data_IF_051722971132
#
_entry.id   IF_051722971132
#
_cell.length_a   1.000
_cell.length_b   1.000
_cell.length_c   1.000
_cell.angle_alpha   90.00
_cell.angle_beta   90.00
_cell.angle_gamma   90.00
#
_symmetry.space_group_name_H-M   'P 1'
#
loop_
_entity.id
_entity.type
_entity.pdbx_description
1 polymer ?
#
# COMPACT_ATOMS: atom_id res chain seq x y z
N UNK A 1 5.15 8.00 8.15
CA UNK A 1 4.41 7.12 7.87
C UNK A 1 3.31 8.68 7.13
N UNK A 2 3.26 8.41 6.05
CA UNK A 2 2.61 9.53 5.00
C UNK A 2 1.25 10.36 5.87
N UNK A 3 0.95 11.28 6.09
CA UNK A 3 0.06 11.94 5.98
C UNK A 3 -0.82 12.48 5.41
N UNK A 4 -2.32 12.73 5.26
CA UNK A 4 -2.99 13.13 3.82
C UNK A 4 -2.95 15.01 4.50
N UNK A 5 -3.11 15.50 3.51
CA UNK A 5 -3.19 17.00 3.82
C UNK A 5 -4.71 17.68 4.69
N UNK A 6 -5.12 16.79 4.60
CA UNK A 6 -6.80 17.12 5.32
C UNK A 6 -6.27 16.55 6.47
N UNK A 7 -5.29 15.71 7.28
CA UNK A 7 -5.09 15.78 8.58
C UNK A 7 -4.08 16.52 9.06
N UNK A 8 -3.36 17.44 8.37
CA UNK A 8 -2.55 18.83 9.07
C UNK A 8 -3.55 19.37 9.49
N UNK A 9 -3.12 19.76 11.08
CA UNK A 9 -3.64 20.95 11.99
C UNK A 9 -3.69 22.12 11.09
N UNK A 10 -4.86 22.87 11.05
CA UNK A 10 -4.93 24.40 11.08
C UNK A 10 -3.63 25.15 11.31
N UNK A 11 -2.80 26.02 10.76
CA UNK A 11 -1.80 26.66 11.21
C UNK A 11 -0.92 26.09 11.14
N UNK A 12 -0.44 24.95 10.57
CA UNK A 12 0.67 24.08 10.46
C UNK A 12 1.29 24.51 9.34
N UNK A 13 2.63 24.08 9.19
CA UNK A 13 3.52 24.21 7.75
C UNK A 13 3.67 23.00 7.22
N UNK A 14 2.94 23.13 5.47
CA UNK A 14 3.39 22.27 4.57
C UNK A 14 4.08 22.73 3.54
N UNK A 15 4.78 22.42 2.66
CA UNK A 15 6.13 22.94 1.94
C UNK A 15 5.49 22.41 0.22
N UNK A 16 5.25 22.87 -0.57
CA UNK A 16 5.05 23.30 -2.14
C UNK A 16 5.87 23.12 -3.04
N UNK A 17 6.21 22.55 -4.33
CA UNK A 17 7.59 23.53 -4.95
C UNK A 17 7.11 24.38 -5.51
N UNK A 18 7.92 25.56 -5.32
CA UNK A 18 7.80 26.82 -7.28
C UNK A 18 9.31 27.19 -7.41
N UNK A 19 9.29 26.74 -8.61
CA UNK A 19 10.44 26.69 -9.45
C UNK A 19 11.38 25.64 -9.08
N UNK A 20 10.73 24.54 -8.71
CA UNK A 20 11.73 23.38 -8.55
C UNK A 20 12.05 23.32 -7.39
N UNK A 21 11.84 24.67 -5.75
CA UNK A 21 12.45 24.66 -4.64
C UNK A 21 11.27 24.52 -3.66
N UNK A 22 11.50 23.85 -2.76
CA UNK A 22 10.09 23.82 -1.78
C UNK A 22 10.11 25.28 -1.27
N UNK A 23 8.55 25.48 -0.42
CA UNK A 23 8.40 26.53 -0.34
C UNK A 23 7.00 26.72 0.80
N UNK A 24 7.39 27.34 1.95
CA UNK A 24 6.00 26.66 2.60
C UNK A 24 5.46 27.72 2.72
N UNK A 25 3.54 26.82 3.02
CA UNK A 25 2.78 27.00 3.31
C UNK A 25 2.04 26.98 4.24
N UNK A 26 1.28 27.91 5.05
CA UNK A 26 0.49 27.45 5.91
C UNK A 26 -0.58 26.64 5.67
N UNK A 27 -1.07 25.39 6.15
CA UNK A 27 -2.64 24.89 6.25
C UNK A 27 -3.46 25.90 6.55
N UNK A 28 -4.17 26.53 5.83
CA UNK A 28 -5.18 27.98 6.89
C UNK A 28 -6.30 27.61 6.80
N UNK A 29 -7.20 26.46 6.14
CA UNK A 29 -8.35 25.85 6.34
C UNK A 29 -9.07 24.43 5.99
N UNK A 30 -10.00 23.55 6.26
CA UNK A 30 -10.28 22.71 5.47
C UNK A 30 -11.37 23.25 5.58
N UNK A 31 -12.20 22.12 4.58
CA UNK A 31 -13.46 22.33 3.90
C UNK A 31 -13.29 24.26 3.54
N UNK A 32 -12.58 24.84 2.54
CA UNK A 32 -12.62 25.99 2.76
C UNK A 32 -13.34 26.19 1.46
N UNK A 33 -14.98 27.55 1.98
CA UNK A 33 -15.63 27.37 1.49
C UNK A 33 -16.40 26.79 1.01
N UNK A 34 -16.80 25.40 1.77
CA UNK A 34 -18.04 24.11 1.75
C UNK A 34 -19.06 24.51 0.95
N UNK A 35 -19.98 25.52 1.17
CA UNK A 35 -21.31 25.65 0.56
C UNK A 35 -20.80 26.48 -0.41
N UNK A 36 -19.76 26.70 -1.08
CA UNK A 36 -19.61 26.79 -2.63
C UNK A 36 -18.85 25.60 -3.26
N UNK A 37 -17.66 25.54 -3.03
CA UNK A 37 -17.22 23.97 -3.92
C UNK A 37 -15.93 23.68 -3.17
N UNK A 38 -16.11 23.93 -1.49
CA UNK A 38 -14.55 23.75 -1.05
C UNK A 38 -14.37 22.84 -0.07
N UNK A 39 -15.45 21.86 -0.53
CA UNK A 39 -15.37 20.12 0.34
C UNK A 39 -14.50 19.17 -0.19
N UNK A 40 -14.01 18.53 0.92
CA UNK A 40 -12.88 17.88 0.36
C UNK A 40 -11.52 18.47 -0.02
N UNK A 41 -11.64 20.10 -0.13
CA UNK A 41 -10.39 20.82 -0.16
C UNK A 41 -9.61 21.51 0.82
N UNK A 42 -8.56 21.58 1.07
CA UNK A 42 -7.88 22.28 2.18
C UNK A 42 -7.16 23.77 1.38
N UNK A 43 -7.30 25.12 1.47
CA UNK A 43 -7.05 26.00 1.42
C UNK A 43 -5.15 26.12 2.01
N UNK A 44 -4.40 26.16 1.35
CA UNK A 44 -3.37 26.83 1.91
C UNK A 44 -2.83 28.36 1.28
N UNK A 45 -1.97 29.03 1.99
CA UNK A 45 -1.42 30.24 1.77
C UNK A 45 0.11 30.51 2.24
N UNK A 46 0.72 30.68 1.18
CA UNK A 46 2.12 31.24 1.06
C UNK A 46 2.52 31.80 2.43
N UNK A 47 4.19 31.04 3.07
CA UNK A 47 4.50 31.37 4.61
C UNK A 47 4.67 32.91 4.17
N UNK A 48 5.71 33.23 3.23
CA UNK A 48 5.93 34.50 2.53
C UNK A 48 5.37 35.28 1.80
N UNK A 49 5.45 36.31 1.48
CA UNK A 49 5.03 36.95 0.23
C UNK A 49 5.88 36.71 -1.01
N UNK A 50 5.23 36.69 -2.62
CA UNK A 50 5.95 35.98 -3.00
C UNK A 50 6.67 37.25 -4.57
N UNK A 51 5.57 38.14 -5.24
CA UNK A 51 6.14 38.96 -5.89
C UNK A 51 5.38 40.56 -5.46
N UNK A 52 6.34 41.57 -5.81
CA UNK A 52 5.82 43.07 -5.56
C UNK A 52 5.01 42.87 -6.97
N UNK A 53 3.43 43.65 -6.83
CA UNK A 53 2.99 43.39 -8.38
C UNK A 53 2.00 44.64 -7.92
N UNK A 54 1.86 45.61 -9.42
CA UNK A 54 1.07 46.99 -9.53
C UNK A 54 -0.44 46.58 -8.98
N UNK A 55 -0.69 48.15 -8.17
CA UNK A 55 -2.24 47.63 -7.68
C UNK A 55 -2.83 48.65 -8.51
N UNK A 56 -3.43 48.99 -9.49
CA UNK A 56 -3.97 49.71 -10.13
C UNK A 56 -5.17 49.53 -10.55
N UNK A 57 -5.82 48.57 -10.89
CA UNK A 57 -7.13 48.19 -10.65
C UNK A 57 -7.67 48.39 -9.40
N UNK A 58 -9.30 48.46 -9.42
CA UNK A 58 -10.26 48.63 -8.34
C UNK A 58 -10.91 47.25 -7.90
N UNK A 59 -10.43 46.31 -8.64
CA UNK A 59 -11.30 45.42 -8.15
C UNK A 59 -10.08 44.01 -8.57
N UNK A 60 -10.13 43.12 -8.09
CA UNK A 60 -9.68 41.67 -8.58
C UNK A 60 -9.41 41.33 -9.09
N UNK A 61 -10.76 41.03 -9.49
CA UNK A 61 -11.62 40.88 -11.35
C UNK A 61 -10.44 41.88 -12.43
N UNK A 62 -10.30 41.27 -13.48
CA UNK A 62 -9.46 41.58 -14.56
C UNK A 62 -8.18 42.62 -14.12
N UNK A 63 -7.62 42.41 -12.65
CA UNK A 63 -6.55 42.90 -12.30
C UNK A 63 -5.00 42.37 -12.80
N UNK A 64 -4.06 42.96 -12.37
CA UNK A 64 -2.78 42.44 -12.87
C UNK A 64 -2.45 41.63 -11.99
N UNK A 65 -2.71 41.44 -10.48
CA UNK A 65 -2.77 40.76 -9.33
C UNK A 65 -3.45 39.18 -10.13
N UNK A 66 -4.67 39.18 -10.51
CA UNK A 66 -5.01 38.47 -10.90
C UNK A 66 -4.10 37.33 -12.37
N UNK A 67 -4.03 38.39 -13.02
CA UNK A 67 -3.77 37.87 -14.35
C UNK A 67 -2.08 37.22 -13.81
N UNK A 68 -1.34 38.09 -12.95
CA UNK A 68 -0.26 37.32 -12.63
C UNK A 68 -0.23 36.11 -11.69
N UNK A 69 -1.03 36.27 -10.67
CA UNK A 69 -1.43 34.80 -9.76
C UNK A 69 -1.66 33.27 -11.17
N UNK A 70 -2.33 33.77 -12.08
CA UNK A 70 -3.26 32.95 -12.91
C UNK A 70 -2.25 32.07 -14.22
N UNK A 71 -1.44 33.67 -14.04
CA UNK A 71 -0.18 33.23 -15.43
C UNK A 71 1.04 32.91 -14.72
N UNK A 72 1.95 33.77 -14.56
CA UNK A 72 3.08 33.11 -14.26
C UNK A 72 3.49 32.48 -12.63
N UNK A 73 3.00 32.79 -11.60
CA UNK A 73 2.68 32.47 -10.29
C UNK A 73 2.37 30.70 -10.83
N UNK A 74 1.29 30.75 -11.08
CA UNK A 74 0.45 29.12 -11.33
C UNK A 74 1.53 28.81 -12.24
N UNK A 75 2.35 29.10 -13.19
CA UNK A 75 3.11 28.07 -13.62
C UNK A 75 4.38 28.01 -13.40
N UNK A 76 5.01 28.47 -11.86
CA UNK A 76 5.98 28.24 -10.99
C UNK A 76 5.60 27.23 -10.08
N UNK A 77 4.32 26.81 -9.84
CA UNK A 77 4.08 25.53 -9.53
C UNK A 77 4.57 24.18 -9.98
N UNK A 78 5.07 23.19 -9.22
CA UNK A 78 5.46 22.31 -9.52
C UNK A 78 3.91 21.44 -11.03
N UNK A 79 4.61 20.65 -11.87
CA UNK A 79 3.72 19.77 -12.87
C UNK A 79 2.65 19.26 -11.85
N UNK A 80 2.97 18.68 -11.12
CA UNK A 80 2.22 17.56 -10.31
C UNK A 80 1.19 18.14 -9.77
N UNK A 81 1.78 18.85 -9.06
CA UNK A 81 0.64 20.04 -7.99
C UNK A 81 0.00 21.11 -8.82
N UNK A 82 0.32 21.48 -9.78
CA UNK A 82 -0.69 22.55 -10.36
C UNK A 82 -1.55 21.55 -11.47
N UNK A 83 -1.31 20.52 -11.92
CA UNK A 83 -2.26 19.44 -12.21
C UNK A 83 -3.66 18.97 -11.16
N UNK A 84 -2.92 18.97 -9.92
CA UNK A 84 -3.95 18.72 -8.77
C UNK A 84 -5.28 20.04 -8.20
N UNK A 85 -4.66 21.57 -8.41
CA UNK A 85 -5.09 22.65 -8.37
C UNK A 85 -6.85 22.57 -8.99
N UNK A 86 -7.55 22.67 -7.88
CA UNK A 86 -9.19 22.72 -8.29
C UNK A 86 -9.45 24.31 -8.61
N UNK A 87 -10.24 24.37 -9.30
CA UNK A 87 -10.79 25.87 -9.45
C UNK A 87 -11.53 26.29 -8.25
N UNK A 88 -11.66 27.36 -7.63
CA UNK A 88 -11.79 27.48 -6.20
C UNK A 88 -13.16 28.68 -6.41
N UNK A 89 -14.37 28.33 -5.97
CA UNK A 89 -15.68 29.41 -5.65
C UNK A 89 -14.83 30.49 -4.75
N UNK A 90 -14.57 31.64 -4.92
CA UNK A 90 -13.98 32.85 -3.94
C UNK A 90 -15.04 33.89 -3.96
N UNK A 91 -15.67 34.06 -2.78
CA UNK A 91 -16.33 35.93 -2.61
C UNK A 91 -15.75 36.93 -3.04
N UNK A 92 -16.53 37.38 -3.48
CA UNK A 92 -15.98 39.02 -3.79
C UNK A 92 -17.01 39.78 -3.78
N UNK A 93 -16.28 41.38 -3.76
CA UNK A 93 -17.10 42.63 -3.52
C UNK A 93 -17.03 43.22 -5.25
N UNK A 94 -17.91 43.57 -5.84
CA UNK A 94 -17.33 43.74 -7.04
C UNK A 94 -18.85 44.94 -7.55
N UNK A 95 -18.25 46.01 -7.97
CA UNK A 95 -19.40 47.46 -8.06
C UNK A 95 -20.24 47.48 -6.65
N UNK A 96 -19.79 47.35 -5.44
CA UNK A 96 -21.09 47.80 -4.70
C UNK A 96 -21.85 46.51 -3.90
N UNK A 97 -21.55 45.29 -4.76
CA UNK A 97 -22.42 44.07 -4.43
C UNK A 97 -21.25 42.67 -4.17
N UNK A 98 -22.28 42.08 -3.33
CA UNK A 98 -21.45 40.42 -3.18
C UNK A 98 -21.64 39.68 -4.45
N UNK A 99 -20.54 38.96 -4.97
CA UNK A 99 -20.45 38.15 -6.03
C UNK A 99 -19.28 36.87 -5.86
N UNK A 100 -19.57 36.35 -6.65
CA UNK A 100 -18.04 34.89 -6.63
C UNK A 100 -17.69 34.99 -7.61
N UNK A 101 -16.04 34.81 -7.76
CA UNK A 101 -15.71 33.91 -8.54
C UNK A 101 -15.05 32.58 -8.73
N UNK A 102 -15.06 31.79 -10.21
CA UNK A 102 -14.06 30.80 -10.26
C UNK A 102 -12.34 30.95 -10.66
N UNK A 103 -11.49 31.05 -9.44
CA UNK A 103 -9.83 30.94 -9.81
C UNK A 103 -9.17 30.20 -9.40
N UNK A 104 -8.13 30.02 -10.13
CA UNK A 104 -7.26 28.72 -9.04
C UNK A 104 -6.10 28.99 -8.03
N UNK A 105 -5.64 30.66 -8.35
CA UNK A 105 -4.75 30.94 -7.70
C UNK A 105 -5.36 31.87 -7.29
N UNK A 106 -5.58 32.81 -5.81
CA UNK A 106 -5.92 34.46 -5.39
C UNK A 106 -5.22 34.61 -4.31
N UNK A 107 -5.41 35.97 -3.59
CA UNK A 107 -5.00 36.72 -2.64
C UNK A 107 -6.52 36.87 -1.41
N UNK A 108 -5.96 36.45 -0.38
CA UNK A 108 -7.13 36.29 0.62
C UNK A 108 -7.94 38.06 0.92
N UNK A 109 -8.80 38.19 1.23
CA UNK A 109 -9.70 39.08 1.51
C UNK A 109 -9.29 39.58 2.84
N UNK A 110 -9.83 41.18 2.99
CA UNK A 110 -9.82 41.53 4.75
C UNK A 110 -10.65 41.17 5.36
N UNK A 111 -11.87 40.25 5.42
CA UNK A 111 -12.69 39.52 5.96
C UNK A 111 -11.94 37.74 6.72
N UNK A 112 -11.31 37.67 5.55
CA UNK A 112 -10.52 36.50 6.17
C UNK A 112 -8.94 36.39 6.83
N UNK A 113 -8.91 37.39 6.75
CA UNK A 113 -7.84 38.42 7.67
C UNK A 113 -8.27 38.76 9.14
N UNK A 114 -9.85 38.78 9.49
CA UNK A 114 -10.12 39.36 10.69
C UNK A 114 -10.56 40.87 10.52
N UNK A 115 -10.80 41.30 9.68
CA UNK A 115 -11.39 42.85 9.52
C UNK A 115 -13.04 42.96 9.03
N UNK A 116 -13.64 43.71 10.03
CA UNK A 116 -14.86 43.78 9.89
C UNK A 116 -15.32 44.98 8.97
N UNK A 117 -14.45 44.90 7.30
CA UNK A 117 -14.70 46.05 6.51
C UNK A 117 -15.04 45.00 5.49
N UNK A 118 -15.55 43.72 5.41
CA UNK A 118 -15.15 42.67 4.05
C UNK A 118 -16.48 42.88 3.74
N UNK A 119 -17.09 43.51 3.45
CA UNK A 119 -18.68 43.40 2.65
C UNK A 119 -18.81 41.96 2.11
N UNK A 120 -18.81 40.89 2.66
CA UNK A 120 -19.57 39.27 2.77
C UNK A 120 -18.54 38.74 1.81
N UNK A 121 -17.33 39.40 1.14
CA UNK A 121 -16.16 38.48 0.77
C UNK A 121 -15.37 37.33 1.66
N UNK A 122 -16.17 36.24 2.35
CA UNK A 122 -15.94 34.93 3.00
C UNK A 122 -15.72 35.63 4.37
N UNK A 123 -15.46 34.39 4.83
CA UNK A 123 -15.28 34.34 6.52
C UNK A 123 -14.21 34.61 7.43
N UNK A 124 -13.78 35.12 8.40
CA UNK A 124 -12.71 34.88 9.00
C UNK A 124 -11.75 33.17 8.59
N UNK A 125 -10.96 33.50 8.75
CA UNK A 125 -9.97 32.56 8.61
C UNK A 125 -9.14 32.01 10.33
N UNK A 126 -9.32 30.36 10.87
CA UNK A 126 -9.01 30.42 12.18
C UNK A 126 -7.88 30.66 12.89
N UNK A 127 -6.51 31.31 11.60
CA UNK A 127 -4.89 32.07 12.08
C UNK A 127 -5.51 33.22 11.07
N UNK A 128 -6.79 34.11 10.85
CA UNK A 128 -6.71 35.50 9.98
C UNK A 128 -5.24 36.33 10.77
N UNK A 129 -5.75 37.11 11.80
CA UNK A 129 -4.93 37.52 12.80
C UNK A 129 -3.34 37.55 12.25
N UNK A 130 -2.94 36.09 12.64
CA UNK A 130 -1.53 35.76 12.20
C UNK A 130 -1.22 35.98 10.90
N UNK A 131 -1.76 35.68 10.20
CA UNK A 131 -1.77 35.94 8.89
C UNK A 131 -1.45 37.06 8.08
N UNK A 132 -1.69 38.16 8.99
CA UNK A 132 -1.54 40.06 9.05
C UNK A 132 0.13 40.38 8.57
N UNK A 133 0.61 40.12 8.91
CA UNK A 133 2.09 40.17 9.29
C UNK A 133 2.66 38.49 8.16
N UNK A 134 3.30 39.41 7.00
CA UNK A 134 4.24 38.58 6.00
C UNK A 134 5.32 39.09 5.97
N UNK A 135 6.26 38.25 5.74
CA UNK A 135 7.85 38.45 5.23
C UNK A 135 7.55 38.27 3.60
N UNK A 136 8.90 39.01 2.94
CA UNK A 136 9.89 38.51 1.87
C UNK A 136 11.24 38.99 2.29
N UNK A 137 11.97 37.71 1.72
CA UNK A 137 13.58 37.74 2.02
C UNK A 137 13.76 38.09 3.55
N UNK A 138 13.36 37.63 4.61
CA UNK A 138 13.33 38.24 6.27
C UNK A 138 12.61 39.83 6.79
N UNK A 139 12.16 40.24 5.81
CA UNK A 139 11.64 41.69 5.76
C UNK A 139 10.26 41.78 5.93
N UNK A 140 9.47 42.60 6.72
CA UNK A 140 8.22 42.98 6.52
C UNK A 140 7.84 43.42 5.35
N UNK A 141 6.49 43.28 4.95
CA UNK A 141 6.70 43.68 3.99
C UNK A 141 4.45 44.13 3.60
N UNK A 142 4.63 45.30 2.84
CA UNK A 142 3.22 45.61 2.65
C UNK A 142 2.27 44.11 1.74
N UNK A 143 1.02 43.60 2.28
CA UNK A 143 0.63 42.57 1.70
C UNK A 143 -0.94 42.93 1.11
N UNK A 144 -0.72 42.72 -0.66
CA UNK A 144 -2.47 42.92 -1.47
C UNK A 144 -3.28 42.20 -0.86
N UNK A 145 -4.83 42.56 -0.40
CA UNK A 145 -6.20 41.77 -0.32
C UNK A 145 -6.82 42.12 -1.56
N UNK A 146 -8.12 40.65 -1.74
CA UNK A 146 -8.49 40.68 -2.60
C UNK A 146 -9.70 42.19 -2.49
N UNK A 147 -9.79 42.60 -1.61
CA UNK A 147 -11.31 43.49 -1.28
C UNK A 147 -10.79 44.80 -1.61
N UNK A 148 -12.00 45.16 -2.41
CA UNK A 148 -11.74 46.71 -3.15
C UNK A 148 -11.86 47.89 -2.13
N UNK A 149 -11.34 48.96 -2.48
CA UNK A 149 -11.71 50.59 -1.76
C UNK A 149 -12.24 51.38 -2.65
N UNK A 150 -12.44 52.30 -2.38
CA UNK A 150 -12.80 53.31 -3.49
C UNK A 150 -12.26 53.57 -4.47
N UNK A 151 -10.86 53.68 -4.90
CA UNK A 151 -10.07 53.34 -5.70
C UNK A 151 -9.25 52.25 -6.49
N UNK A 152 -8.74 51.51 -5.52
CA UNK A 152 -7.63 50.36 -6.05
C UNK A 152 -8.09 49.62 -4.63
N UNK A 153 -7.65 48.10 -5.26
CA UNK A 153 -7.25 47.20 -3.90
C UNK A 153 -7.08 47.69 -2.34
N UNK A 154 -7.34 47.07 -1.70
CA UNK A 154 -7.20 47.17 0.25
C UNK A 154 -6.09 46.43 0.31
N UNK A 155 -4.54 46.88 0.87
CA UNK A 155 -3.72 46.30 1.78
C UNK A 155 -3.58 46.41 2.89
N UNK A 156 -2.26 45.36 3.29
CA UNK A 156 -1.93 45.30 5.38
C UNK A 156 -0.64 45.60 5.34
N UNK A 157 -0.62 47.02 5.62
CA UNK A 157 0.74 47.70 6.11
C UNK A 157 1.75 46.60 6.92
N UNK A 158 3.11 46.79 6.94
CA UNK A 158 3.87 46.48 7.91
C UNK A 158 3.81 46.11 9.33
N UNK A 159 1.98 46.93 10.00
CA UNK A 159 2.02 47.08 10.90
C UNK A 159 0.85 46.13 11.45
N UNK A 160 0.81 45.75 10.27
CA UNK A 160 -0.87 45.01 10.54
C UNK A 160 -2.46 45.96 10.11
N UNK A 161 -1.91 46.89 9.56
CA UNK A 161 -3.14 47.97 9.53
C UNK A 161 -3.58 48.07 8.30
N UNK A 162 -5.19 48.02 7.69
CA UNK A 162 -5.24 48.18 6.63
C UNK A 162 -5.15 49.96 5.96
N UNK A 163 -4.73 50.05 4.88
CA UNK A 163 -4.86 50.85 4.05
C UNK A 163 -4.74 51.03 2.81
N UNK A 164 -5.36 52.16 1.92
CA UNK A 164 -5.60 52.51 0.34
C UNK A 164 -4.14 52.88 -0.71
N UNK A 165 -3.57 51.96 -1.56
CA UNK A 165 -2.55 52.28 -2.14
C UNK A 165 -2.60 52.55 -3.74
N UNK A 166 -1.85 53.42 -4.05
CA UNK A 166 -2.03 53.69 -5.60
C UNK A 166 -0.39 53.06 -5.71
N UNK A 167 0.04 52.11 -5.48
CA UNK A 167 1.54 51.52 -5.23
C UNK A 167 1.57 50.36 -5.39
N UNK A 168 2.64 49.82 -5.69
CA UNK A 168 3.05 47.87 -5.99
C UNK A 168 2.61 47.73 -4.08
N UNK A 169 2.65 46.19 -4.48
CA UNK A 169 2.25 45.75 -2.65
C UNK A 169 2.80 44.07 -3.21
N UNK A 170 3.19 43.51 -2.05
CA UNK A 170 3.83 42.35 -2.55
C UNK A 170 2.33 40.97 -2.13
N UNK A 171 2.09 39.89 -3.04
CA UNK A 171 1.01 39.09 -3.31
C UNK A 171 1.49 38.11 -2.36
N UNK A 172 0.88 37.75 -1.93
CA UNK A 172 0.54 36.39 -0.95
C UNK A 172 -0.24 35.34 -1.35
N UNK A 173 0.03 34.19 -2.65
CA UNK A 173 -0.59 33.46 -3.25
C UNK A 173 -1.35 32.28 -2.08
N UNK A 174 -2.59 32.64 -2.34
CA UNK A 174 -3.41 31.50 -1.95
C UNK A 174 -4.67 30.17 -2.29
N UNK A 175 -4.47 29.43 -2.44
CA UNK A 175 -5.09 28.39 -2.98
C UNK A 175 -5.40 27.06 -2.77
N UNK A 176 -6.41 26.33 -3.32
CA UNK A 176 -7.43 25.10 -2.75
C UNK A 176 -6.33 23.21 -3.28
N UNK A 177 -6.21 22.74 -2.27
CA UNK A 177 -5.47 21.27 -2.82
C UNK A 177 -6.38 20.33 -2.27
N UNK A 178 -6.60 19.58 -3.08
CA UNK A 178 -7.53 18.01 -2.62
C UNK A 178 -6.89 17.67 -1.46
N UNK A 179 -7.91 17.30 -0.02
CA UNK A 179 -7.51 17.02 1.14
C UNK A 179 -6.72 16.07 1.30
N UNK A 180 -6.76 14.57 -0.01
CA UNK A 180 -6.31 13.49 -0.28
C UNK A 180 -4.62 13.19 -0.49
N UNK A 181 -4.11 14.78 -0.99
CA UNK A 181 -3.27 14.94 -1.46
C UNK A 181 -1.81 14.30 -0.01
N UNK A 182 -1.06 13.61 -0.29
CA UNK A 182 -0.04 13.04 0.69
C UNK A 182 0.76 13.76 1.16
N UNK A 183 1.27 14.41 2.44
CA UNK A 183 2.24 15.04 3.05
C UNK A 183 3.79 14.33 3.67
N UNK A 184 4.81 14.00 2.48
CA UNK A 184 6.00 13.31 3.18
C UNK A 184 6.23 13.53 4.92
N UNK A 185 7.35 13.03 4.69
CA UNK A 185 7.59 13.29 6.27
C UNK A 185 8.85 14.07 6.50
N UNK A 186 9.07 15.47 5.07
CA UNK A 186 10.09 16.19 5.40
C UNK A 186 9.00 17.56 5.02
N UNK A 187 7.70 17.23 5.19
CA UNK A 187 6.22 18.50 4.97
C UNK A 187 6.25 18.29 3.76
N UNK A 188 6.72 18.34 2.41
CA UNK A 188 6.38 17.74 1.20
C UNK A 188 4.99 17.61 0.67
N UNK A 189 4.37 18.57 0.28
CA UNK A 189 3.08 17.68 -0.26
C UNK A 189 3.37 17.33 -1.63
N UNK A 190 3.03 15.87 -1.90
CA UNK A 190 3.47 14.95 -2.56
C UNK A 190 2.02 14.12 -3.57
N UNK A 191 2.16 14.03 -5.03
CA UNK A 191 1.05 13.73 -5.62
C UNK A 191 1.30 11.64 -5.26
N UNK A 192 0.76 11.09 -4.76
CA UNK A 192 0.85 9.59 -4.99
C UNK A 192 0.39 8.92 -6.12
N UNK A 193 0.35 7.77 -6.72
CA UNK A 193 0.39 6.84 -7.57
C UNK A 193 0.36 5.27 -6.59
N UNK A 194 -0.70 4.82 -6.42
CA UNK A 194 -0.48 3.36 -5.66
C UNK A 194 0.39 2.37 -6.13
N UNK A 195 1.15 1.24 -5.64
CA UNK A 195 1.84 0.63 -6.52
C UNK A 195 0.80 -0.62 -7.26
N UNK A 196 1.40 -0.66 -8.48
CA UNK A 196 0.63 -1.68 -9.65
C UNK A 196 1.18 -3.16 -9.19
N UNK A 197 0.08 -4.36 -9.62
CA UNK A 197 0.61 -5.86 -9.24
C UNK A 197 0.61 -6.43 -10.71
N UNK A 198 0.96 -6.99 -11.69
CA UNK A 198 0.88 -7.58 -12.43
C UNK A 198 1.36 -8.80 -13.17
N UNK A 199 0.58 -9.79 -13.91
CA UNK A 199 0.80 -11.33 -14.30
C UNK A 199 0.10 -11.26 -15.33
N UNK A 200 0.98 -12.70 -16.23
CA UNK A 200 -0.10 -12.86 -17.40
C UNK A 200 -1.08 -13.64 -17.02
N UNK A 201 -1.41 -14.37 -15.58
CA UNK A 201 -3.06 -14.78 -15.37
C UNK A 201 -3.42 -13.45 -14.82
N UNK A 202 -4.95 -13.31 -14.95
CA UNK A 202 -5.67 -12.32 -14.82
C UNK A 202 -5.77 -12.26 -13.25
N UNK A 203 -6.37 -10.99 -12.70
CA UNK A 203 -6.62 -11.14 -11.45
C UNK A 203 -7.90 -11.26 -11.42
N UNK A 204 -8.22 -12.41 -10.10
CA UNK A 204 -9.29 -13.13 -10.27
C UNK A 204 -9.82 -14.40 -10.90
N UNK A 205 -8.35 -14.82 -11.06
CA UNK A 205 -8.95 -15.94 -12.65
C UNK A 205 -8.84 -17.49 -10.80
N UNK A 206 -9.27 -18.71 -11.72
CA UNK A 206 -9.71 -19.98 -11.27
C UNK A 206 -8.60 -20.62 -11.57
N UNK A 207 -7.72 -21.42 -11.07
CA UNK A 207 -6.47 -21.88 -11.69
C UNK A 207 -6.57 -23.43 -11.75
N UNK A 208 -7.89 -23.71 -11.10
CA UNK A 208 -8.70 -25.27 -11.42
C UNK A 208 -8.10 -26.05 -10.26
N UNK A 209 -8.04 -27.28 -10.33
CA UNK A 209 -7.87 -28.26 -9.40
C UNK A 209 -6.22 -28.52 -9.62
N UNK A 210 -5.15 -28.84 -8.47
CA UNK A 210 -4.09 -28.95 -8.44
C UNK A 210 -3.91 -29.69 -7.06
N UNK A 211 -2.55 -31.09 -7.81
CA UNK A 211 -2.49 -31.99 -6.89
C UNK A 211 -0.93 -31.96 -6.45
N UNK A 212 -0.31 -30.92 -7.16
CA UNK A 212 1.33 -30.96 -6.81
C UNK A 212 1.56 -29.11 -7.06
N UNK A 213 2.63 -28.72 -5.82
CA UNK A 213 3.02 -27.25 -5.93
C UNK A 213 3.20 -26.90 -7.55
N UNK A 214 3.32 -25.73 -7.68
CA UNK A 214 2.87 -25.22 -9.07
C UNK A 214 3.26 -23.41 -8.67
N UNK A 215 4.13 -22.37 -9.56
CA UNK A 215 4.69 -21.38 -9.63
C UNK A 215 3.06 -20.05 -10.00
N UNK A 216 2.78 -19.19 -9.56
CA UNK A 216 1.77 -18.43 -9.02
C UNK A 216 2.67 -16.91 -9.98
N UNK A 217 3.36 -17.00 -10.45
CA UNK A 217 3.76 -15.44 -10.92
C UNK A 217 3.42 -13.93 -10.84
N UNK A 218 4.11 -12.70 -10.14
CA UNK A 218 3.73 -11.71 -10.24
C UNK A 218 4.49 -10.57 -10.35
N UNK A 219 4.58 -9.82 -11.11
CA UNK A 219 5.67 -8.38 -10.93
C UNK A 219 4.69 -7.26 -10.11
N UNK A 220 5.89 -6.62 -9.22
CA UNK A 220 5.01 -5.62 -8.60
C UNK A 220 5.88 -3.86 -9.22
N UNK A 221 5.22 -2.75 -9.79
CA UNK A 221 5.61 -1.63 -10.60
C UNK A 221 5.31 -0.68 -9.08
N UNK A 222 5.86 0.40 -9.10
CA UNK A 222 5.65 1.76 -8.63
C UNK A 222 6.25 3.08 -9.51
N UNK A 223 5.30 4.00 -9.74
CA UNK A 223 5.59 4.69 -10.81
C UNK A 223 6.60 5.99 -10.63
N UNK A 224 6.21 6.69 -8.92
CA UNK A 224 6.68 7.12 -8.42
C UNK A 224 8.03 6.57 -7.63
N UNK A 225 8.73 5.31 -7.81
CA UNK A 225 9.67 4.46 -7.26
C UNK A 225 10.00 4.72 -5.81
N UNK A 226 9.04 4.31 -5.35
CA UNK A 226 8.99 4.76 -3.63
C UNK A 226 9.22 3.03 -3.63
N UNK A 227 9.60 2.81 -2.18
CA UNK A 227 9.76 1.43 -1.64
C UNK A 227 8.29 0.55 -1.43
N UNK A 228 8.40 -0.83 -2.07
CA UNK A 228 7.45 -1.11 -1.48
C UNK A 228 7.13 -2.31 -0.83
N UNK A 229 6.71 -2.72 0.10
CA UNK A 229 6.08 -3.98 0.81
C UNK A 229 5.00 -4.79 0.47
N UNK A 230 5.49 -5.77 0.16
CA UNK A 230 4.51 -6.90 -0.05
C UNK A 230 3.77 -7.91 0.65
N UNK A 231 2.72 -7.88 0.40
CA UNK A 231 2.70 -9.39 1.66
C UNK A 231 1.53 -10.49 0.43
N UNK A 232 2.18 -11.53 1.03
CA UNK A 232 1.12 -12.92 0.19
C UNK A 232 0.29 -13.62 1.32
N UNK A 233 -1.34 -13.58 0.90
CA UNK A 233 -2.29 -13.94 1.92
C UNK A 233 -2.69 -15.74 0.85
N UNK A 234 -2.78 -16.42 2.02
CA UNK A 234 -3.49 -17.89 1.42
C UNK A 234 -4.59 -17.85 2.69
N UNK A 235 -5.78 -17.74 1.83
CA UNK A 235 -7.15 -17.61 2.42
C UNK A 235 -7.03 -16.61 3.44
N UNK A 236 -6.73 -15.48 3.34
CA UNK A 236 -6.45 -14.26 4.33
C UNK A 236 -5.37 -14.92 5.48
N UNK A 237 -4.75 -15.03 5.58
CA UNK A 237 -3.62 -15.55 6.49
C UNK A 237 -2.10 -15.14 5.46
N UNK A 238 -1.92 -14.13 5.77
CA UNK A 238 -0.30 -13.94 5.78
C UNK A 238 0.50 -14.84 5.49
N UNK A 239 1.15 -14.87 4.20
CA UNK A 239 2.30 -16.05 4.55
C UNK A 239 3.39 -15.86 4.73
N UNK A 240 4.04 -14.67 3.11
CA UNK A 240 4.96 -13.86 3.28
C UNK A 240 4.93 -12.24 3.12
N UNK A 241 5.99 -11.53 3.72
CA UNK A 241 6.02 -10.15 3.52
C UNK A 241 7.52 -9.91 3.53
N UNK A 242 7.83 -8.88 2.13
CA UNK A 242 8.97 -8.62 2.10
C UNK A 242 8.84 -7.14 1.52
N UNK A 243 9.95 -6.22 0.76
CA UNK A 243 10.30 -5.88 0.11
C UNK A 243 10.80 -6.05 -1.43
N UNK A 244 9.67 -5.02 -2.33
CA UNK A 244 10.16 -5.98 -3.65
C UNK A 244 11.12 -5.26 -4.27
N UNK A 245 11.64 -6.01 -5.30
CA UNK A 245 12.36 -5.06 -6.70
C UNK A 245 11.48 -4.56 -7.25
N UNK A 246 11.23 -4.03 -7.70
CA UNK A 246 10.40 -3.06 -8.57
C UNK A 246 10.40 -3.52 -9.81
N UNK A 247 9.53 -3.90 -10.66
CA UNK A 247 9.69 -4.76 -12.22
C UNK A 247 10.02 -5.87 -12.35
N UNK A 248 10.56 -6.87 -10.97
CA UNK A 248 11.25 -7.81 -11.73
C UNK A 248 9.80 -8.91 -11.04
N UNK A 249 9.39 -10.17 -11.69
CA UNK A 249 8.84 -11.01 -11.61
C UNK A 249 9.25 -11.95 -10.44
N UNK A 250 7.87 -12.35 -9.22
CA UNK A 250 8.24 -13.04 -7.83
C UNK A 250 7.07 -14.21 -8.57
N UNK A 251 7.60 -15.17 -7.51
CA UNK A 251 6.32 -16.43 -7.71
C UNK A 251 5.92 -16.73 -6.29
N UNK A 252 4.61 -16.78 -6.18
CA UNK A 252 4.09 -17.08 -4.39
C UNK A 252 4.70 -18.26 -4.18
N UNK A 253 4.80 -17.92 -2.83
CA UNK A 253 5.80 -18.93 -2.37
C UNK A 253 4.48 -19.55 -1.63
N UNK A 254 4.09 -19.84 -0.54
CA UNK A 254 3.30 -20.93 0.03
C UNK A 254 2.61 -21.84 -1.07
N UNK A 255 2.72 -22.08 -2.54
CA UNK A 255 2.13 -22.80 -3.77
C UNK A 255 2.61 -23.62 -4.44
N UNK A 256 3.99 -22.90 -3.94
CA UNK A 256 5.31 -23.56 -4.57
C UNK A 256 5.84 -24.99 -4.30
N UNK A 257 6.24 -26.43 -4.69
CA UNK A 257 6.52 -27.39 -4.32
C UNK A 257 7.24 -27.85 -3.14
N UNK A 258 8.28 -26.68 -2.58
CA UNK A 258 8.35 -26.86 -1.22
C UNK A 258 7.51 -26.50 -0.35
N UNK A 259 6.84 -25.80 -0.79
CA UNK A 259 5.63 -25.23 0.51
C UNK A 259 3.82 -26.04 0.63
N UNK A 260 3.94 -26.62 -0.54
CA UNK A 260 2.81 -27.33 -1.21
C UNK A 260 1.84 -28.30 -0.09
N UNK A 261 2.89 -28.70 0.58
CA UNK A 261 2.45 -29.58 1.76
C UNK A 261 1.95 -29.37 2.68
N UNK A 262 2.03 -28.19 3.35
CA UNK A 262 1.66 -27.63 4.06
C UNK A 262 0.07 -26.55 3.42
N UNK A 263 0.05 -26.75 2.64
CA UNK A 263 -1.18 -26.26 2.25
C UNK A 263 -2.54 -27.41 2.19
N UNK A 264 -3.49 -27.32 2.69
CA UNK A 264 -4.82 -28.52 2.82
C UNK A 264 -5.68 -28.77 1.62
N UNK A 265 -6.22 -29.87 2.14
CA UNK A 265 -7.23 -30.20 0.61
C UNK A 265 -8.25 -28.73 0.57
N UNK A 266 -8.81 -28.85 -0.44
CA UNK A 266 -9.93 -27.98 -0.75
C UNK A 266 -9.93 -26.50 -1.84
N UNK A 267 -10.80 -25.69 -1.34
CA UNK A 267 -10.51 -24.56 -2.41
C UNK A 267 -9.89 -23.18 -1.47
N UNK A 268 -9.14 -22.85 -2.27
CA UNK A 268 -8.26 -21.39 -1.53
C UNK A 268 -8.02 -20.65 -2.96
N UNK A 269 -7.87 -19.23 -1.66
CA UNK A 269 -8.20 -17.77 -2.62
C UNK A 269 -6.09 -17.78 -2.27
N UNK A 270 -5.62 -16.98 -3.52
CA UNK A 270 -4.19 -16.59 -3.07
C UNK A 270 -4.57 -14.75 -3.25
N UNK A 271 -3.70 -13.90 -2.53
CA UNK A 271 -4.16 -12.56 -2.67
C UNK A 271 -2.59 -12.40 -2.23
N UNK A 272 -2.34 -11.52 -3.49
CA UNK A 272 -0.89 -10.40 -3.25
C UNK A 272 -1.30 -9.13 -2.93
N UNK A 273 -1.34 -8.10 -1.78
CA UNK A 273 -1.36 -6.98 -1.68
C UNK A 273 0.41 -5.92 -1.98
N UNK A 274 0.34 -4.79 -2.41
CA UNK A 274 1.33 -3.80 -2.13
C UNK A 274 0.84 -2.70 -1.66
N UNK A 275 2.40 -2.51 -0.96
CA UNK A 275 1.79 -1.02 -0.14
C UNK A 275 3.53 -0.41 -0.35
N UNK A 276 3.23 0.86 -1.18
CA UNK A 276 4.46 2.25 -1.15
C UNK A 276 4.69 3.02 0.16
N UNK A 277 4.40 2.52 1.14
CA UNK A 277 3.87 3.42 2.36
C UNK A 277 2.85 4.65 2.23
N UNK A 278 1.96 5.05 1.31
CA UNK A 278 1.22 5.83 1.24
C UNK A 278 -0.05 5.42 0.66
N UNK A 279 -0.09 4.48 0.18
CA UNK A 279 -1.24 3.68 -0.32
C UNK A 279 -1.48 2.20 -0.23
N UNK A 280 -2.14 1.59 -0.51
CA UNK A 280 -2.52 0.09 -1.24
C UNK A 280 -2.19 -0.08 -2.17
N UNK A 281 -2.09 -1.02 -3.10
CA UNK A 281 -2.68 -1.22 -4.31
C UNK A 281 -4.21 -2.26 -4.61
N UNK A 282 -4.31 -1.86 -5.65
CA UNK A 282 -5.43 -3.10 -5.75
C UNK A 282 -5.38 -4.33 -5.56
N UNK A 283 -5.80 -4.99 -4.85
CA UNK A 283 -4.96 -6.78 -4.38
C UNK A 283 -5.27 -7.69 -5.63
N UNK A 284 -4.22 -8.48 -5.38
CA UNK A 284 -3.68 -9.69 -6.65
C UNK A 284 -4.67 -10.70 -6.44
N UNK A 285 -5.48 -11.10 -7.03
CA UNK A 285 -6.44 -12.36 -6.35
C UNK A 285 -6.44 -13.73 -7.64
N UNK A 286 -6.64 -15.45 -6.87
CA UNK A 286 -6.66 -16.08 -8.06
C UNK A 286 -7.48 -17.13 -6.84
N UNK A 287 -7.72 -18.04 -7.09
CA UNK A 287 -8.79 -19.17 -6.44
C UNK A 287 -8.01 -20.48 -7.12
N UNK A 288 -7.94 -21.39 -6.27
CA UNK A 288 -7.39 -23.29 -7.13
C UNK A 288 -8.26 -24.13 -6.26
N UNK A 289 -8.50 -25.17 -6.56
CA UNK A 289 -8.80 -26.26 -5.67
C UNK A 289 -7.79 -27.27 -5.26
N UNK A 290 -7.06 -27.99 -4.01
CA UNK A 290 -6.28 -28.43 -3.67
C UNK A 290 -6.78 -30.10 -3.82
N UNK A 291 -6.69 -30.89 -4.16
CA UNK A 291 -6.72 -32.19 -4.09
C UNK A 291 -5.82 -33.65 -4.29
N UNK A 292 -5.63 -33.33 -3.35
CA UNK A 292 -4.34 -34.70 -3.01
C UNK A 292 -4.98 -35.56 -2.78
N UNK A 293 -4.65 -36.53 -3.02
CA UNK A 293 -5.61 -38.09 -2.71
C UNK A 293 -4.78 -39.28 -2.33
N UNK A 294 -3.55 -39.39 -2.45
CA UNK A 294 -2.05 -40.29 -1.79
C UNK A 294 -1.14 -39.26 -1.04
N UNK A 295 -1.08 -39.71 -0.27
CA UNK A 295 0.92 -39.81 0.80
C UNK A 295 1.42 -40.66 0.24
N UNK A 296 3.04 -40.44 0.30
CA UNK A 296 3.89 -41.74 0.37
C UNK A 296 5.42 -41.04 1.09
N UNK A 297 5.61 -42.06 2.49
CA UNK A 297 6.68 -41.21 3.05
C UNK A 297 7.87 -42.43 3.07
N UNK A 298 9.04 -42.15 3.23
CA UNK A 298 9.98 -42.98 2.83
C UNK A 298 11.30 -42.24 3.71
N UNK A 299 12.60 -42.86 4.25
CA UNK A 299 13.66 -42.09 4.68
C UNK A 299 14.80 -42.09 3.62
N UNK A 300 15.11 -40.69 3.81
CA UNK A 300 16.26 -40.46 2.61
C UNK A 300 17.10 -41.39 2.71
N UNK A 301 17.84 -41.55 4.38
CA UNK A 301 18.71 -42.63 4.18
C UNK A 301 18.24 -44.03 4.87
N UNK A 302 18.84 -45.31 4.14
CA UNK A 302 18.52 -46.33 5.35
C UNK A 302 19.10 -46.15 6.31
N UNK A 303 19.07 -46.73 7.58
CA UNK A 303 19.43 -47.37 8.74
C UNK A 303 20.10 -48.54 8.89
N UNK A 304 21.82 -48.22 8.48
CA UNK A 304 22.60 -49.49 8.47
C UNK A 304 22.51 -50.50 9.78
N UNK A 305 22.76 -51.78 9.56
CA UNK A 305 23.40 -52.63 10.28
C UNK A 305 24.59 -53.62 10.19
N UNK A 306 24.93 -53.94 11.28
CA UNK A 306 26.09 -54.93 11.15
C UNK A 306 25.86 -56.20 10.93
N UNK A 307 24.41 -56.57 10.99
CA UNK A 307 24.12 -58.34 10.69
C UNK A 307 22.99 -58.70 10.16
N UNK A 308 22.42 -59.56 9.64
CA UNK A 308 21.11 -59.59 8.93
C UNK A 308 19.89 -59.29 10.31
N UNK A 309 19.04 -58.80 9.42
CA UNK A 309 18.02 -57.86 9.93
C UNK A 309 16.81 -59.09 9.61
N UNK A 310 16.46 -59.59 10.89
CA UNK A 310 15.62 -61.42 10.49
C UNK A 310 14.11 -60.46 10.52
N UNK A 311 14.00 -59.97 11.75
CA UNK A 311 12.54 -58.96 12.24
C UNK A 311 12.59 -57.57 12.35
N UNK A 312 11.39 -56.93 12.16
CA UNK A 312 11.06 -55.52 12.19
C UNK A 312 9.75 -55.35 12.46
N UNK A 313 9.46 -54.20 13.68
CA UNK A 313 8.53 -53.44 13.98
C UNK A 313 8.11 -52.25 13.67
N UNK A 314 7.24 -51.61 12.96
CA UNK A 314 6.43 -50.17 12.36
C UNK A 314 5.29 -50.45 13.21
N UNK A 315 5.23 -48.97 14.22
CA UNK A 315 4.00 -48.47 14.30
C UNK A 315 3.84 -47.23 13.86
N UNK A 316 2.58 -47.02 13.25
CA UNK A 316 2.29 -45.40 13.13
C UNK A 316 1.45 -44.43 14.15
N UNK A 317 1.02 -43.76 14.91
CA UNK A 317 0.32 -42.60 15.33
C UNK A 317 -0.29 -41.89 14.36
N UNK A 318 -1.65 -41.72 14.65
CA UNK A 318 -2.19 -41.24 13.64
C UNK A 318 -3.52 -41.26 13.66
N UNK A 319 -4.34 -40.90 12.78
CA UNK A 319 -5.50 -41.03 12.35
C UNK A 319 -5.73 -41.67 10.75
N UNK A 320 -6.18 -42.40 10.90
CA UNK A 320 -6.25 -43.53 9.16
C UNK A 320 -7.30 -43.72 9.23
N UNK A 321 -8.39 -43.08 8.00
CA UNK A 321 -9.63 -43.37 8.26
C UNK A 321 -9.91 -45.01 7.73
N UNK A 322 -10.56 -45.96 8.27
CA UNK A 322 -11.07 -47.04 7.84
C UNK A 322 -10.51 -47.96 6.26
N UNK A 323 -11.50 -47.29 5.77
CA UNK A 323 -11.51 -47.00 4.14
C UNK A 323 -10.21 -46.57 3.48
N UNK A 324 -9.19 -46.40 3.77
CA UNK A 324 -8.28 -45.46 3.32
C UNK A 324 -7.17 -46.55 3.05
N UNK A 325 -6.65 -46.80 1.75
CA UNK A 325 -5.84 -47.85 1.73
C UNK A 325 -4.49 -47.26 1.79
N UNK A 326 -4.15 -48.06 3.00
CA UNK A 326 -3.01 -48.38 3.85
C UNK A 326 -1.59 -49.57 3.33
N UNK A 327 -0.50 -49.06 2.67
CA UNK A 327 -0.01 -49.76 2.59
C UNK A 327 1.30 -49.64 3.09
N UNK A 328 2.13 -50.66 3.72
CA UNK A 328 3.32 -50.78 4.86
C UNK A 328 4.35 -51.30 3.71
N UNK A 329 5.60 -51.09 3.47
CA UNK A 329 6.58 -51.52 3.07
C UNK A 329 8.06 -52.07 3.81
N UNK A 330 8.44 -52.85 4.17
CA UNK A 330 9.78 -52.72 4.95
C UNK A 330 10.88 -53.47 3.99
N UNK A 331 11.91 -52.97 4.44
CA UNK A 331 13.47 -53.73 3.24
C UNK A 331 14.28 -53.76 4.84
N UNK A 332 14.94 -54.62 4.38
CA UNK A 332 16.47 -55.00 5.10
C UNK A 332 17.88 -55.00 4.36
N UNK A 333 17.69 -54.69 2.95
CA UNK A 333 18.40 -54.33 2.12
C UNK A 333 18.53 -52.74 1.67
N UNK A 334 18.02 -52.05 2.16
CA UNK A 334 17.58 -50.79 1.56
C UNK A 334 19.21 -50.17 1.00
N UNK A 335 20.34 -50.86 1.43
CA UNK A 335 21.56 -49.71 0.60
C UNK A 335 21.55 -50.62 -0.88
N UNK A 336 20.86 -51.34 -1.23
CA UNK A 336 21.28 -51.96 -2.58
C UNK A 336 20.35 -50.67 -3.53
N UNK A 337 21.24 -51.20 -4.70
CA UNK A 337 20.69 -50.03 -6.10
C UNK A 337 19.25 -50.73 -6.09
N UNK A 338 18.75 -52.00 -5.87
CA UNK A 338 17.39 -52.50 -6.13
C UNK A 338 16.86 -53.35 -4.69
N UNK A 339 15.91 -52.42 -3.74
CA UNK A 339 16.11 -53.12 -2.19
C UNK A 339 15.05 -54.56 -2.64
N UNK A 340 14.98 -55.24 -2.03
CA UNK A 340 13.55 -56.12 -1.81
C UNK A 340 12.84 -55.86 -0.90
N UNK A 341 11.48 -55.01 -1.48
CA UNK A 341 10.90 -54.46 -0.34
C UNK A 341 9.26 -55.41 0.11
N UNK A 342 9.68 -55.88 1.32
CA UNK A 342 7.93 -56.98 1.58
C UNK A 342 6.86 -55.98 2.27
N UNK A 343 5.50 -56.48 2.06
CA UNK A 343 4.50 -56.24 2.45
C UNK A 343 4.67 -56.51 3.95
N UNK A 344 4.23 -55.48 4.82
CA UNK A 344 4.32 -55.48 6.40
C UNK A 344 2.87 -54.76 6.62
N UNK A 345 1.97 -54.77 5.88
CA UNK A 345 0.56 -53.67 6.42
C UNK A 345 0.18 -54.06 7.49
N UNK A 346 0.01 -55.73 6.91
CA UNK A 346 -0.78 -56.43 8.62
C UNK A 346 -0.06 -56.43 9.67
N UNK A 347 1.25 -56.62 9.63
CA UNK A 347 2.40 -56.57 10.45
C UNK A 347 1.80 -55.35 11.65
N UNK A 348 1.93 -54.02 11.04
CA UNK A 348 1.76 -52.83 11.20
C UNK A 348 0.36 -52.23 11.75
N UNK A 349 -0.75 -53.45 11.19
CA UNK A 349 -2.14 -52.95 11.77
C UNK A 349 -2.44 -53.42 13.21
N UNK A 350 -1.84 -54.61 13.20
CA UNK A 350 -2.00 -55.44 14.51
C UNK A 350 -0.75 -55.70 15.46
N UNK A 351 0.31 -54.44 15.09
CA UNK A 351 1.01 -54.43 16.05
C UNK A 351 2.00 -55.40 16.14
N UNK A 352 2.28 -56.46 15.39
CA UNK A 352 3.14 -57.90 15.03
C UNK A 352 4.27 -57.18 14.88
N UNK A 353 5.63 -58.45 14.59
CA UNK A 353 6.70 -57.86 14.04
C UNK A 353 6.24 -58.86 12.67
N UNK A 354 7.20 -57.97 11.99
CA UNK A 354 7.42 -58.67 9.88
C UNK A 354 8.41 -59.62 10.46
N UNK A 355 8.63 -60.22 9.54
CA UNK A 355 10.08 -61.74 9.49
C UNK A 355 10.40 -61.40 8.10
N UNK A 356 11.44 -60.71 8.01
CA UNK A 356 11.95 -60.92 6.43
C UNK A 356 12.48 -62.22 5.90
N UNK A 357 11.88 -62.02 4.74
CA UNK A 357 11.82 -63.43 4.19
C UNK A 357 13.55 -63.38 3.16
N UNK A 358 13.65 -61.88 3.08
CA UNK A 358 14.81 -61.45 2.09
C UNK A 358 16.05 -62.17 3.57
N UNK A 359 16.82 -63.14 2.79
CA UNK A 359 18.14 -63.41 3.35
C UNK A 359 19.30 -62.52 3.28
N UNK A 360 19.55 -61.81 2.03
CA UNK A 360 20.66 -61.17 1.16
C UNK A 360 20.42 -59.97 1.58
N UNK A 361 21.92 -59.13 1.16
CA UNK A 361 21.93 -58.01 1.02
C UNK A 361 23.91 -57.67 0.35
N UNK A 362 23.72 -57.17 -1.27
CA UNK A 362 25.01 -56.88 -1.63
C UNK A 362 25.68 -55.75 -0.98
N UNK A 363 25.26 -54.61 -0.64
CA UNK A 363 25.66 -53.47 0.23
C UNK A 363 25.78 -53.19 1.38
N UNK A 364 25.74 -54.23 2.40
CA UNK A 364 25.39 -54.78 3.56
C UNK A 364 24.05 -54.62 3.83
N UNK A 365 23.52 -54.75 5.02
CA UNK A 365 21.79 -55.05 5.74
C UNK A 365 21.44 -53.53 6.11
N UNK A 366 20.69 -52.96 5.89
CA UNK A 366 20.05 -51.46 5.89
C UNK A 366 18.39 -51.55 6.05
N UNK A 367 17.91 -50.77 6.99
CA UNK A 367 16.76 -50.70 6.93
C UNK A 367 15.93 -49.43 6.72
N UNK A 368 15.14 -49.89 6.10
CA UNK A 368 13.91 -48.63 5.32
C UNK A 368 12.95 -49.56 5.40
N UNK A 369 11.72 -47.87 5.34
CA UNK A 369 10.54 -48.41 5.12
C UNK A 369 9.60 -47.49 3.78
N UNK A 370 8.69 -47.73 3.17
CA UNK A 370 7.82 -47.11 2.95
C UNK A 370 6.24 -47.05 3.36
N UNK A 371 5.94 -46.28 3.76
CA UNK A 371 4.36 -46.11 3.94
C UNK A 371 3.41 -45.18 3.08
N UNK A 372 2.74 -46.10 2.13
CA UNK A 372 1.87 -45.39 1.08
C UNK A 372 0.55 -45.20 1.66
N UNK A 373 -0.68 -44.25 1.79
CA UNK A 373 -1.55 -44.29 2.04
C UNK A 373 -2.77 -43.58 1.29
N UNK A 374 -3.41 -44.16 0.71
CA UNK A 374 -4.42 -43.57 -0.47
C UNK A 374 -5.82 -43.57 0.49
N UNK A 375 -6.63 -41.91 0.05
CA UNK A 375 -7.93 -41.69 0.44
C UNK A 375 -8.85 -42.42 0.05
N UNK A 376 -9.82 -43.29 1.00
CA UNK A 376 -10.61 -43.99 1.00
C UNK A 376 -12.31 -43.23 0.24
N UNK A 377 -13.07 -44.00 -0.31
CA UNK A 377 -14.48 -43.71 -1.30
C UNK A 377 -15.40 -42.48 0.02
N UNK A 378 -15.39 -42.43 0.62
CA UNK A 378 -15.48 -41.75 2.27
C UNK A 378 -15.06 -40.19 2.11
N UNK A 379 -14.20 -40.12 1.48
CA UNK A 379 -13.45 -38.43 1.05
C UNK A 379 -13.18 -37.90 3.08
N UNK A 380 -12.98 -39.18 4.08
CA UNK A 380 -12.70 -38.32 5.52
C UNK A 380 -11.04 -38.19 5.21
N UNK A 381 -10.92 -37.36 5.70
CA UNK A 381 -9.17 -36.93 5.94
C UNK A 381 -9.02 -37.70 7.12
N UNK A 382 -7.24 -37.94 6.93
CA UNK A 382 -6.45 -38.79 7.85
C UNK A 382 -5.00 -37.61 8.35
N UNK A 383 -4.46 -38.49 8.85
CA UNK A 383 -2.96 -37.59 9.41
C UNK A 383 -2.26 -38.96 10.10
N UNK A 384 -0.45 -38.88 9.90
CA UNK A 384 0.15 -39.36 10.54
C UNK A 384 0.92 -38.63 11.06
N UNK A 385 1.44 -38.64 12.13
CA UNK A 385 2.13 -37.88 12.93
C UNK A 385 3.10 -38.44 13.67
N UNK A 386 3.18 -39.37 14.14
CA UNK A 386 4.54 -40.32 14.09
C UNK A 386 4.93 -41.51 13.31
N UNK A 387 6.07 -41.58 12.98
CA UNK A 387 6.43 -43.27 12.45
C UNK A 387 7.75 -44.18 13.35
N UNK A 388 7.47 -45.00 14.10
CA UNK A 388 8.38 -45.00 15.14
C UNK A 388 8.58 -47.17 14.79
N UNK A 389 9.67 -47.40 15.53
CA UNK A 389 9.95 -49.04 15.43
C UNK A 389 11.17 -49.42 15.91
N UNK A 390 11.09 -50.59 15.58
CA UNK A 390 12.18 -51.22 15.97
C UNK A 390 12.60 -52.55 14.97
N UNK A 391 14.13 -52.92 14.69
CA UNK A 391 14.46 -54.15 14.08
C UNK A 391 15.74 -54.69 14.92
N UNK A 392 15.85 -56.03 14.25
CA UNK A 392 16.60 -57.17 15.10
C UNK A 392 17.23 -58.12 14.00
#
# INVERSE_FOLDING_TARGET
MATTLGSKAVGSIVKLKENGAPVEFYVAKHDYESGLNGTGHTLVVRKDAHSLISFRARYFRGSDAETWLNGAYLNSLSAEIKGKLSPTVIPLYDNSESTTMVTKVFILSVSEFGYSKGDGEGTELPNGKELRTVYNSGMKVNQGTRTPSTITLLYINTKGELKQSENEVYMRPAFTLPASLYVDDSGLVVVNTPPAISSSIPSGSGLGTKEEGFNFPYTVTDVDGDAVTVKEYLDNVVKRSYQASLGQENTFEAVTAAHWQTVLNGSHTLKVAANDGKADSAPYTATFSKAVYSASITMTEPLPADALISVAVLSLTGSIPEDAALQVQLTNNGKDPQPVWEDATSSVKNGSNHVFANQAAANGFAFNFKVTVSRGPSGQGGHISKIGGAFQ
#
